data_IF_633618306551
#
_entry.id   IF_633618306551
#
_cell.length_a   1.000
_cell.length_b   1.000
_cell.length_c   1.000
_cell.angle_alpha   90.00
_cell.angle_beta   90.00
_cell.angle_gamma   90.00
#
_symmetry.space_group_name_H-M   'P 1'
#
loop_
_entity.id
_entity.type
_entity.pdbx_description
1 polymer ?
#
# COMPACT_ATOMS: atom_id res chain seq x y z
N UNK A 1 -14.33 -3.32 -14.67
CA UNK A 1 -14.65 -4.31 -14.00
C UNK A 1 -13.47 -4.16 -12.51
N UNK A 2 -14.16 -4.37 -11.55
CA UNK A 2 -13.28 -4.02 -9.96
C UNK A 2 -13.47 -5.52 -9.17
N UNK A 3 -11.74 -5.57 -8.84
CA UNK A 3 -11.38 -6.61 -8.42
C UNK A 3 -11.38 -6.25 -6.96
N UNK A 4 -12.02 -6.71 -5.38
CA UNK A 4 -11.38 -6.45 -4.55
C UNK A 4 -11.32 -7.86 -3.93
N UNK A 5 -10.12 -7.40 -3.39
CA UNK A 5 -9.34 -8.92 -2.30
C UNK A 5 -9.12 -8.29 -0.99
N UNK A 6 -9.51 -9.52 -0.05
CA UNK A 6 -8.92 -9.36 1.57
C UNK A 6 -8.84 -10.49 1.80
N UNK A 7 -7.53 -11.32 1.69
CA UNK A 7 -7.55 -13.21 1.71
C UNK A 7 -6.33 -12.98 2.49
N UNK A 8 -6.19 -12.49 3.67
CA UNK A 8 -5.15 -12.84 4.76
C UNK A 8 -3.72 -12.86 4.58
N UNK A 9 -3.38 -12.38 3.61
CA UNK A 9 -2.08 -12.53 2.83
C UNK A 9 -1.75 -12.80 1.68
N UNK A 10 -2.91 -13.60 1.06
CA UNK A 10 -2.49 -14.52 -0.16
C UNK A 10 -2.77 -13.82 -1.36
N UNK A 11 -2.79 -12.28 -1.03
CA UNK A 11 -2.63 -10.70 -2.05
C UNK A 11 -1.37 -11.08 -2.71
N UNK A 12 -0.08 -11.36 -1.92
CA UNK A 12 0.90 -11.64 -2.55
C UNK A 12 1.36 -12.80 -3.47
N UNK A 13 1.10 -14.15 -3.40
CA UNK A 13 0.35 -15.09 -4.51
C UNK A 13 -0.19 -14.78 -5.19
N UNK A 14 -0.90 -13.92 -5.29
CA UNK A 14 -2.04 -13.99 -6.34
C UNK A 14 -1.37 -13.18 -7.45
N UNK A 15 -0.94 -11.48 -6.78
CA UNK A 15 0.01 -10.80 -7.36
C UNK A 15 1.58 -11.42 -8.20
N UNK A 16 1.92 -12.39 -7.21
CA UNK A 16 3.06 -13.27 -8.49
C UNK A 16 2.84 -13.66 -9.38
N UNK A 17 1.61 -14.43 -9.41
CA UNK A 17 1.15 -15.63 -10.04
C UNK A 17 0.53 -15.14 -11.27
N UNK A 18 -0.66 -13.99 -10.92
CA UNK A 18 -1.55 -13.48 -12.10
C UNK A 18 -0.60 -12.91 -13.24
N UNK A 19 -1.26 -12.89 -14.27
CA UNK A 19 -0.81 -12.75 -15.59
C UNK A 19 -1.40 -11.47 -15.72
N UNK A 20 -0.06 -10.39 -16.48
CA UNK A 20 -0.51 -8.92 -16.28
C UNK A 20 -1.60 -8.85 -17.57
N UNK A 21 -1.64 -9.54 -18.63
CA UNK A 21 -3.03 -9.30 -19.06
C UNK A 21 -4.33 -9.81 -18.46
N UNK A 22 -4.51 -10.20 -17.60
CA UNK A 22 -5.35 -10.28 -16.63
C UNK A 22 -5.54 -9.41 -15.55
N UNK A 23 -4.66 -8.80 -14.87
CA UNK A 23 -4.62 -7.50 -14.08
C UNK A 23 -5.24 -6.13 -15.23
N UNK A 24 -5.08 -6.04 -16.14
CA UNK A 24 -5.20 -5.26 -17.38
C UNK A 24 -6.77 -5.23 -17.55
N UNK A 25 -7.50 -6.31 -17.28
CA UNK A 25 -8.73 -6.41 -17.52
C UNK A 25 -9.75 -5.50 -16.42
N UNK A 26 -9.06 -5.11 -15.11
CA UNK A 26 -9.93 -4.33 -13.78
C UNK A 26 -9.45 -3.05 -14.37
N UNK A 27 -10.66 -2.34 -13.82
CA UNK A 27 -10.71 -0.88 -13.88
C UNK A 27 -10.30 -0.35 -12.49
N UNK A 28 -10.43 -1.07 -11.61
CA UNK A 28 -9.78 -0.88 -10.11
C UNK A 28 -9.73 -2.16 -9.59
N UNK A 29 -8.57 -2.21 -8.74
CA UNK A 29 -8.18 -3.33 -7.84
C UNK A 29 -7.92 -2.28 -6.85
N UNK A 30 -8.79 -3.19 -5.60
CA UNK A 30 -8.74 -2.82 -3.88
C UNK A 30 -8.53 -4.06 -3.32
N UNK A 31 -6.95 -3.69 -2.46
CA UNK A 31 -6.42 -4.78 -1.67
C UNK A 31 -6.57 -4.38 -0.42
N UNK A 32 -6.81 -5.39 0.25
CA UNK A 32 -5.61 -5.24 1.87
C UNK A 32 -4.22 -6.49 2.01
N UNK A 33 -3.40 -5.33 2.03
CA UNK A 33 -1.82 -5.93 1.95
C UNK A 33 -1.78 -6.33 3.28
N UNK A 34 -1.48 -7.84 3.77
CA UNK A 34 -1.48 -8.44 5.20
C UNK A 34 0.53 -8.62 5.24
N UNK A 35 1.01 -8.49 6.26
CA UNK A 35 1.86 -9.16 7.06
C UNK A 35 2.89 -7.70 6.24
N UNK A 36 2.97 -6.94 6.16
CA UNK A 36 3.43 -5.80 5.87
C UNK A 36 4.94 -5.43 6.70
N UNK A 37 5.22 -5.80 7.82
CA UNK A 37 6.34 -5.70 8.65
C UNK A 37 6.65 -7.07 9.58
N UNK A 38 6.21 -7.60 8.96
CA UNK A 38 6.57 -9.33 9.54
C UNK A 38 7.96 -9.34 8.83
N UNK A 39 9.25 -9.82 9.92
CA UNK A 39 10.11 -10.79 8.70
C UNK A 39 10.24 -11.57 8.15
N UNK A 40 10.29 -11.08 6.50
CA UNK A 40 10.83 -11.87 5.51
C UNK A 40 11.78 -12.40 5.13
N UNK A 41 11.86 -13.17 4.46
CA UNK A 41 13.20 -13.68 3.69
C UNK A 41 13.82 -12.76 2.42
N UNK A 42 15.13 -12.21 2.07
CA UNK A 42 15.55 -11.34 1.39
C UNK A 42 14.69 -11.84 0.01
N UNK A 43 14.82 -13.18 -0.25
CA UNK A 43 13.56 -13.73 -1.70
C UNK A 43 12.74 -13.71 -1.93
N UNK A 44 11.65 -13.42 -0.65
CA UNK A 44 10.48 -13.31 -0.28
C UNK A 44 10.55 -11.70 -0.53
N UNK A 45 11.13 -10.75 0.15
CA UNK A 45 10.82 -9.41 0.25
C UNK A 45 11.14 -9.21 -1.67
N UNK A 46 12.02 -9.67 -2.86
CA UNK A 46 12.35 -9.40 -3.85
C UNK A 46 11.25 -9.71 -4.34
N UNK A 47 10.10 -11.13 -3.99
CA UNK A 47 9.11 -11.19 -5.02
C UNK A 47 8.03 -10.60 -4.46
N UNK A 48 8.04 -9.84 -3.48
CA UNK A 48 6.74 -8.90 -2.89
C UNK A 48 7.32 -7.02 -3.65
N UNK A 49 8.45 -7.38 -3.66
CA UNK A 49 8.85 -5.75 -4.29
C UNK A 49 8.46 -6.18 -6.38
N UNK A 50 8.61 -7.37 -6.44
CA UNK A 50 8.25 -7.96 -8.36
C UNK A 50 6.70 -7.43 -8.21
N UNK A 51 6.07 -7.95 -7.22
CA UNK A 51 4.96 -8.23 -7.67
C UNK A 51 3.85 -6.82 -7.76
N UNK A 52 4.96 -6.03 -6.69
CA UNK A 52 4.10 -4.20 -6.29
C UNK A 52 4.80 -3.52 -8.00
N UNK A 53 6.10 -3.80 -8.63
CA UNK A 53 6.04 -3.07 -9.74
C UNK A 53 5.46 -3.47 -10.86
N UNK A 54 4.69 -5.35 -11.23
CA UNK A 54 3.85 -5.37 -11.41
C UNK A 54 2.71 -4.84 -11.76
N UNK A 55 2.06 -4.70 -10.57
CA UNK A 55 0.69 -3.76 -10.28
C UNK A 55 0.73 -2.37 -11.05
N UNK A 56 1.66 -1.75 -10.42
CA UNK A 56 2.16 -0.64 -10.57
C UNK A 56 2.52 -0.34 -12.60
N UNK A 57 2.82 -1.02 -13.43
CA UNK A 57 3.13 -1.02 -14.35
C UNK A 57 1.77 -0.77 -14.83
N UNK A 58 0.32 -1.09 -14.50
CA UNK A 58 -0.95 -1.13 -15.48
C UNK A 58 -1.73 -0.60 -14.31
N UNK A 59 -1.60 -0.58 -13.36
CA UNK A 59 -2.70 0.88 -12.60
C UNK A 59 -1.80 1.85 -11.36
N UNK A 60 -2.28 3.12 -11.36
CA UNK A 60 -2.01 3.69 -10.45
C UNK A 60 -2.45 3.68 -9.07
N UNK A 61 -1.66 3.82 -7.64
CA UNK A 61 -2.42 3.61 -6.57
C UNK A 61 -2.53 5.11 -6.44
N UNK A 62 -3.94 5.30 -5.76
CA UNK A 62 -5.00 6.08 -6.29
C UNK A 62 -5.20 6.51 -4.52
N UNK A 63 -5.44 5.69 -3.94
CA UNK A 63 -5.60 5.61 -2.40
C UNK A 63 -4.82 4.73 -1.61
N UNK A 64 -5.03 5.02 -0.30
CA UNK A 64 -4.01 3.89 0.63
C UNK A 64 -4.08 4.67 2.20
N UNK A 65 -4.64 3.56 3.07
CA UNK A 65 -5.34 3.35 4.46
C UNK A 65 -4.53 2.41 5.29
N UNK A 66 -4.05 2.53 6.25
CA UNK A 66 -3.59 2.24 7.21
C UNK A 66 -4.62 1.20 8.59
N UNK A 67 -4.38 0.23 7.86
CA UNK A 67 -5.86 -1.27 9.35
C UNK A 67 -5.09 -0.79 10.56
N UNK A 68 -5.38 -0.22 11.63
CA UNK A 68 -5.28 0.03 12.75
C UNK A 68 -5.54 -0.86 14.04
N UNK A 69 -6.53 -2.51 13.24
CA UNK A 69 -6.92 -3.38 13.68
C UNK A 69 -5.00 -4.80 13.71
N UNK A 70 -4.09 -4.57 13.17
CA UNK A 70 -3.04 -5.57 12.96
C UNK A 70 -2.34 -4.82 13.81
N UNK A 71 -0.74 -5.18 13.78
CA UNK A 71 0.35 -5.17 14.53
C UNK A 71 0.86 -3.34 14.12
N UNK A 72 1.14 -2.92 14.53
CA UNK A 72 2.54 -1.56 14.29
C UNK A 72 3.15 -1.49 14.51
N UNK A 73 4.06 -1.37 13.68
CA UNK A 73 5.38 -0.73 13.85
C UNK A 73 5.81 0.13 14.18
N UNK A 74 6.14 1.16 14.56
CA UNK A 74 6.89 2.44 15.36
C UNK A 74 8.88 2.66 15.00
N UNK A 75 8.99 3.15 14.21
CA UNK A 75 10.66 3.44 14.51
C UNK A 75 11.14 4.44 13.52
N UNK A 76 11.90 4.97 14.43
CA UNK A 76 12.59 6.20 13.35
C UNK A 76 11.42 7.57 13.77
N UNK A 77 10.11 7.52 14.51
CA UNK A 77 9.15 8.28 14.32
C UNK A 77 7.96 8.09 13.46
N UNK A 78 8.38 7.20 12.15
CA UNK A 78 7.34 6.20 11.03
C UNK A 78 6.38 5.50 11.76
N UNK A 79 5.11 5.49 11.54
CA UNK A 79 4.25 4.26 11.83
C UNK A 79 4.41 3.28 10.63
N UNK A 80 4.61 1.96 10.65
CA UNK A 80 4.54 0.60 9.83
C UNK A 80 3.28 0.22 10.13
N UNK A 81 2.41 0.07 9.30
CA UNK A 81 1.24 -0.89 9.97
C UNK A 81 1.35 -2.28 8.94
N UNK A 82 1.55 -2.97 9.91
CA UNK A 82 1.06 -4.74 9.49
C UNK A 82 0.23 -4.80 8.06
N UNK A 83 -0.59 -3.99 8.27
CA UNK A 83 -2.04 -4.44 7.22
C UNK A 83 -1.89 -2.69 6.58
N UNK A 84 -1.92 -2.84 5.22
CA UNK A 84 -2.98 -1.56 4.28
C UNK A 84 -3.69 -1.97 3.73
N UNK A 85 -5.15 -1.13 3.27
CA UNK A 85 -6.12 -1.32 2.09
C UNK A 85 -5.40 0.06 1.33
N UNK A 86 -5.56 -0.30 0.00
CA UNK A 86 -5.07 0.11 -0.71
C UNK A 86 -6.15 0.48 -2.16
N UNK A 87 -6.09 1.32 -2.94
CA UNK A 87 -7.35 1.12 -4.14
C UNK A 87 -6.07 1.72 -5.55
N UNK A 88 -6.58 0.73 -6.54
CA UNK A 88 -5.94 1.08 -7.62
C UNK A 88 -6.60 1.48 -8.95
N UNK A 89 -6.06 2.68 -9.48
CA UNK A 89 -6.72 3.04 -10.62
C UNK A 89 -6.37 2.32 -12.08
N UNK A 90 -6.68 1.81 -13.33
CA UNK A 90 -5.81 1.12 -14.02
C UNK A 90 -5.64 2.31 -14.95
N UNK A 91 -4.17 2.30 -14.95
CA UNK A 91 -3.42 3.84 -15.89
C UNK A 91 -3.99 3.92 -17.38
N UNK A 92 -4.79 2.85 -17.99
CA UNK A 92 -5.25 3.02 -19.71
C UNK A 92 -6.77 3.74 -19.43
N UNK A 93 -7.23 3.60 -18.50
CA UNK A 93 -9.17 3.99 -18.40
C UNK A 93 -8.89 5.61 -17.80
N UNK A 94 -7.89 5.71 -16.69
CA UNK A 94 -7.87 7.13 -15.82
C UNK A 94 -6.72 7.61 -16.19
N UNK A 95 -6.71 9.03 -16.19
CA UNK A 95 -5.83 10.01 -15.50
C UNK A 95 -5.63 10.14 -14.47
N UNK A 96 -4.90 9.89 -14.21
CA UNK A 96 -4.17 10.63 -12.40
C UNK A 96 -3.72 11.39 -12.77
N UNK A 97 -4.48 13.28 -11.30
CA UNK A 97 -3.39 13.64 -11.44
C UNK A 97 -3.05 13.68 -10.24
N UNK A 98 -1.36 14.26 -10.20
CA UNK A 98 -0.63 14.39 -9.29
C UNK A 98 -0.76 15.28 -8.26
N UNK A 99 -1.52 14.36 -6.79
CA UNK A 99 -2.10 15.25 -5.97
C UNK A 99 -1.15 16.13 -5.02
N UNK A 100 -1.69 17.09 -4.48
CA UNK A 100 -0.74 18.49 -4.00
C UNK A 100 -0.43 18.02 -2.50
N UNK A 101 -1.14 17.48 -1.70
CA UNK A 101 -0.75 16.88 -0.61
C UNK A 101 -1.66 15.39 -0.73
N UNK A 102 -0.63 14.22 0.13
CA UNK A 102 -1.26 13.38 0.53
C UNK A 102 -1.15 12.62 2.04
N UNK A 103 -1.90 13.34 2.68
CA UNK A 103 -2.47 12.87 4.05
C UNK A 103 -2.82 11.90 4.26
N UNK A 104 -2.28 10.74 4.94
CA UNK A 104 -2.76 9.34 5.70
C UNK A 104 -3.22 9.48 6.83
N UNK A 105 -4.33 8.95 7.23
CA UNK A 105 -5.08 8.80 6.80
C UNK A 105 -6.05 10.27 6.11
N UNK A 106 -7.09 10.11 5.82
CA UNK A 106 -7.40 11.34 4.31
C UNK A 106 -9.26 11.15 5.04
N UNK A 107 -9.79 12.19 5.07
CA UNK A 107 -10.77 12.73 5.32
C UNK A 107 -12.03 12.08 4.75
N UNK A 108 -11.91 10.83 3.86
CA UNK A 108 -12.91 9.45 3.37
C UNK A 108 -12.67 8.40 4.54
N UNK A 109 -11.54 8.79 4.93
CA UNK A 109 -11.32 7.44 5.80
C UNK A 109 -11.67 6.95 6.86
N UNK A 110 -12.28 5.58 7.16
CA UNK A 110 -13.05 5.33 8.60
C UNK A 110 -12.00 4.19 8.97
N UNK A 111 -11.56 4.66 10.14
CA UNK A 111 -11.00 3.91 11.53
C UNK A 111 -11.77 2.11 11.33
N UNK A 112 -10.71 1.10 11.11
CA UNK A 112 -11.45 -0.22 11.06
C UNK A 112 -11.43 -0.77 12.62
N UNK A 113 -11.01 -0.23 14.11
CA UNK A 113 -11.21 -0.43 15.14
C UNK A 113 -11.46 1.09 15.65
N UNK A 114 -12.84 0.99 16.32
CA UNK A 114 -13.65 2.19 16.68
C UNK A 114 -12.92 2.64 17.91
N UNK A 115 -12.33 1.71 18.62
CA UNK A 115 -11.66 1.50 20.13
C UNK A 115 -10.03 2.27 20.17
N UNK A 116 -9.63 2.18 18.70
CA UNK A 116 -8.23 2.89 18.65
C UNK A 116 -8.46 4.22 17.47
N UNK A 117 -7.11 5.23 17.97
CA UNK A 117 -6.73 6.05 17.18
C UNK A 117 -6.32 5.35 15.93
N UNK A 118 -7.31 6.09 14.85
CA UNK A 118 -6.23 6.23 13.51
C UNK A 118 -5.07 6.08 13.20
N UNK A 119 -4.52 5.28 12.16
CA UNK A 119 -2.98 5.60 11.91
C UNK A 119 -2.73 6.73 11.22
N UNK A 120 -1.61 7.62 11.91
CA UNK A 120 -1.46 9.01 11.02
C UNK A 120 0.29 7.87 10.27
N UNK A 121 -0.08 7.88 9.16
CA UNK A 121 1.34 7.28 7.81
C UNK A 121 2.18 8.74 7.49
N UNK A 122 1.61 10.01 8.01
CA UNK A 122 2.25 11.24 7.48
C UNK A 122 2.01 11.66 6.14
N UNK A 123 2.48 12.07 5.27
CA UNK A 123 2.26 13.00 4.20
C UNK A 123 3.57 12.61 3.05
N UNK A 124 2.83 11.75 1.87
CA UNK A 124 3.44 10.80 1.25
C UNK A 124 3.98 11.19 -0.33
N UNK A 125 3.66 13.01 -0.67
CA UNK A 125 4.26 13.85 -1.09
C UNK A 125 5.38 14.14 -1.62
N UNK A 126 5.63 14.35 -0.07
CA UNK A 126 7.17 14.52 0.70
C UNK A 126 7.74 13.95 -0.27
N UNK A 127 8.75 14.31 -1.13
CA UNK A 127 10.09 13.79 -1.44
C UNK A 127 10.78 12.94 -0.08
N UNK A 128 11.27 11.93 -0.20
CA UNK A 128 12.54 11.27 1.01
C UNK A 128 13.39 12.67 0.88
N UNK A 129 13.19 13.17 1.71
CA UNK A 129 14.25 14.23 1.75
C UNK A 129 15.72 13.47 2.22
N UNK A 130 16.84 13.87 1.38
CA UNK A 130 18.08 13.16 1.58
C UNK A 130 18.67 13.38 3.16
N UNK A 131 17.64 13.56 3.75
CA UNK A 131 18.06 13.93 5.08
C UNK A 131 17.61 12.91 6.58
N UNK A 132 16.90 12.23 6.10
CA UNK A 132 16.52 10.83 6.71
C UNK A 132 17.40 9.34 6.95
N UNK A 133 18.33 9.98 6.52
CA UNK A 133 19.87 9.19 6.41
C UNK A 133 20.84 9.76 7.44
N UNK A 134 21.04 10.80 7.48
CA UNK A 134 21.94 11.95 8.39
C UNK A 134 21.67 11.15 10.31
N UNK A 135 22.08 9.81 9.72
CA UNK A 135 22.19 9.71 11.65
C UNK A 135 23.97 10.19 11.87
N UNK A 136 23.93 11.06 12.46
CA UNK A 136 25.26 11.00 13.22
C UNK A 136 25.44 10.31 14.24
N UNK A 137 26.59 9.60 14.22
CA UNK A 137 27.06 8.55 15.17
C UNK A 137 27.66 9.47 16.28
#
# INVERSE_FOLDING_TARGET
MVLKMDVEGAEWDFLETVPVKILKQFDQIVLEFHNLVRACSDEEKERRIAALHKLNATHQLVHLHGNNTGYVLQFLGATFPDVIEVSYANRKHYKTLPAKEIIVPSEIDIVNDRNREDLFLGNWNRPLSENLFEVEF
#
